data_IF_538836005750
#
_entry.id   IF_538836005750
#
_cell.length_a   1.000
_cell.length_b   1.000
_cell.length_c   1.000
_cell.angle_alpha   90.00
_cell.angle_beta   90.00
_cell.angle_gamma   90.00
#
_symmetry.space_group_name_H-M   'P 1'
#
loop_
_entity.id
_entity.type
_entity.pdbx_description
1 polymer ?
#
# COMPACT_ATOMS: atom_id res chain seq x y z
N UNK A 1 6.77 7.75 -22.02
CA UNK A 1 5.76 7.50 -21.32
C UNK A 1 6.01 7.50 -20.12
N UNK A 2 4.63 8.30 -18.98
CA UNK A 2 4.48 7.87 -17.76
C UNK A 2 4.36 6.98 -17.27
N UNK A 3 4.46 5.87 -16.62
CA UNK A 3 4.29 4.95 -15.90
C UNK A 3 3.56 4.99 -14.37
N UNK A 4 2.90 4.44 -14.03
CA UNK A 4 2.10 4.86 -12.37
C UNK A 4 1.96 3.26 -11.72
N UNK A 5 2.46 3.18 -10.48
CA UNK A 5 2.09 2.18 -10.14
C UNK A 5 0.97 2.38 -9.10
N UNK A 6 -0.24 0.80 -8.58
CA UNK A 6 -0.71 0.72 -7.43
C UNK A 6 -0.53 -0.23 -6.76
N UNK A 7 -0.25 -0.11 -5.53
CA UNK A 7 0.14 -0.77 -3.88
C UNK A 7 -1.23 -0.92 -3.07
N UNK A 8 -1.39 -2.35 -2.50
CA UNK A 8 -1.98 -2.61 -1.84
C UNK A 8 -1.26 -3.07 -0.54
N UNK A 9 -1.12 -2.24 0.85
CA UNK A 9 -0.17 -2.40 2.30
C UNK A 9 -1.20 -3.30 3.31
N UNK A 10 -0.64 -4.07 3.74
CA UNK A 10 -0.53 -5.25 4.60
C UNK A 10 0.34 -5.41 5.66
N UNK A 11 -0.15 -4.89 6.84
CA UNK A 11 0.58 -5.21 8.15
C UNK A 11 0.13 -6.65 9.10
N UNK A 12 1.75 -7.39 9.57
CA UNK A 12 0.91 -8.23 10.26
C UNK A 12 0.50 -7.31 11.69
N UNK A 13 -0.47 -7.93 12.09
CA UNK A 13 -0.76 -7.52 13.56
C UNK A 13 -0.92 -8.90 14.85
N UNK A 14 -1.34 -8.59 16.07
CA UNK A 14 -1.27 -9.68 17.20
C UNK A 14 -2.29 -10.67 16.35
N UNK A 15 -3.30 -10.02 16.21
CA UNK A 15 -4.30 -10.56 15.40
C UNK A 15 -4.41 -11.50 14.07
N UNK A 16 -3.07 -11.60 13.53
CA UNK A 16 -3.14 -12.42 11.97
C UNK A 16 -2.27 -13.75 12.64
N UNK A 17 -3.53 -14.34 12.34
CA UNK A 17 -3.00 -15.90 12.54
C UNK A 17 -2.46 -16.77 11.14
N UNK A 18 -2.77 -16.03 10.07
CA UNK A 18 -2.05 -16.76 9.08
C UNK A 18 -1.29 -15.86 8.16
N UNK A 19 -0.26 -16.18 7.35
CA UNK A 19 0.53 -15.11 6.16
C UNK A 19 -0.62 -15.22 5.07
N UNK A 20 -1.33 -15.95 4.69
CA UNK A 20 -1.92 -16.45 3.32
C UNK A 20 -3.07 -15.15 3.68
N UNK A 21 -3.73 -15.14 5.18
CA UNK A 21 -4.54 -14.02 5.15
C UNK A 21 -3.54 -12.29 4.72
N UNK A 22 -2.73 -12.69 5.11
CA UNK A 22 -2.20 -11.32 5.17
C UNK A 22 -2.21 -10.64 3.37
N UNK A 23 -1.34 -11.52 3.00
CA UNK A 23 -1.21 -11.42 1.37
C UNK A 23 -2.85 -11.36 0.62
N UNK A 24 -3.46 -12.04 0.92
CA UNK A 24 -5.05 -12.05 0.16
C UNK A 24 -5.54 -10.73 1.36
N UNK A 25 -5.11 -10.14 2.23
CA UNK A 25 -5.84 -8.59 2.44
C UNK A 25 -4.93 -7.61 1.92
N UNK A 26 -3.68 -7.58 1.64
CA UNK A 26 -2.82 -7.08 0.35
C UNK A 26 -3.21 -6.96 -0.77
N UNK A 27 -3.49 -8.32 -1.31
CA UNK A 27 -4.16 -8.02 -2.70
C UNK A 27 -5.84 -7.46 -2.83
N UNK A 28 -6.55 -7.76 -2.00
CA UNK A 28 -8.13 -6.58 -2.00
C UNK A 28 -7.38 -5.40 -2.13
N UNK A 29 -6.53 -5.13 -1.46
CA UNK A 29 -6.06 -3.44 -1.03
C UNK A 29 -5.77 -3.17 -2.36
N UNK A 30 -5.06 -3.86 -2.75
CA UNK A 30 -4.59 -3.47 -4.47
C UNK A 30 -5.73 -3.57 -5.53
N UNK A 31 -6.25 -4.40 -5.48
CA UNK A 31 -7.70 -4.42 -6.15
C UNK A 31 -8.33 -3.58 -6.33
N UNK A 32 -8.51 -2.29 -5.34
CA UNK A 32 -9.92 -1.53 -4.50
C UNK A 32 -8.45 -0.45 -5.49
N UNK A 33 -6.94 -0.38 -4.93
CA UNK A 33 -6.07 0.94 -5.96
C UNK A 33 -6.59 0.84 -7.26
N UNK A 34 -6.56 -0.10 -7.71
CA UNK A 34 -6.51 -0.37 -9.20
C UNK A 34 -8.39 0.16 -9.93
N UNK A 35 -9.32 -0.51 -9.24
CA UNK A 35 -10.32 -0.18 -9.09
C UNK A 35 -11.14 1.25 -9.15
N UNK A 36 -10.30 1.68 -8.01
CA UNK A 36 -10.66 3.42 -7.95
C UNK A 36 -9.70 4.34 -8.87
N UNK A 37 -8.92 3.58 -9.89
CA UNK A 37 -8.46 5.19 -10.16
C UNK A 37 -7.41 4.34 -10.81
N UNK A 38 -6.72 3.54 -10.07
CA UNK A 38 -5.17 3.27 -10.41
C UNK A 38 -4.27 4.44 -9.88
N UNK A 39 -2.89 4.17 -9.96
CA UNK A 39 -1.85 5.61 -9.43
C UNK A 39 -2.32 5.46 -7.75
N UNK A 40 -2.21 4.54 -7.32
CA UNK A 40 -2.82 4.70 -5.74
C UNK A 40 -2.22 3.95 -4.67
N UNK A 41 -1.72 4.01 -3.77
CA UNK A 41 -2.02 3.23 -2.61
C UNK A 41 -3.12 3.26 -1.57
N UNK A 42 -3.32 1.70 -1.10
CA UNK A 42 -4.34 1.62 -0.41
C UNK A 42 -3.81 0.37 0.82
N UNK A 43 -3.72 1.19 2.23
CA UNK A 43 -3.51 0.59 3.52
C UNK A 43 -4.41 0.43 4.66
N UNK A 44 -3.61 0.29 5.74
CA UNK A 44 -4.69 0.48 7.19
C UNK A 44 -4.46 2.17 7.10
N UNK A 45 -5.78 2.50 7.66
CA UNK A 45 -6.01 3.68 8.02
C UNK A 45 -5.67 3.91 9.21
N UNK A 46 -3.92 4.64 9.25
CA UNK A 46 -3.56 4.47 10.48
C UNK A 46 -4.22 5.41 11.86
N UNK A 47 -4.67 4.98 12.81
CA UNK A 47 -4.46 5.83 13.78
C UNK A 47 -3.29 6.75 14.21
N UNK A 48 -3.19 7.44 14.40
CA UNK A 48 -1.53 8.35 14.23
C UNK A 48 -0.36 7.15 15.00
N UNK A 49 0.75 7.84 14.75
CA UNK A 49 1.73 8.85 14.30
C UNK A 49 2.89 8.55 13.55
N UNK A 50 3.27 9.49 12.78
CA UNK A 50 4.66 9.59 12.49
C UNK A 50 5.64 9.11 12.22
N UNK A 51 6.08 8.16 11.82
CA UNK A 51 7.47 8.10 10.83
C UNK A 51 7.23 7.55 9.14
N UNK A 52 7.03 8.30 8.29
CA UNK A 52 6.99 7.49 6.45
C UNK A 52 7.15 9.20 5.99
N UNK A 53 7.31 10.16 5.92
CA UNK A 53 6.77 11.74 5.03
C UNK A 53 8.16 11.27 4.20
N UNK A 54 9.59 10.80 4.85
CA UNK A 54 10.69 10.96 4.21
C UNK A 54 10.93 9.75 3.41
N UNK A 55 10.76 8.87 2.33
CA UNK A 55 12.51 8.99 2.03
C UNK A 55 11.66 8.39 0.24
N UNK A 56 11.01 7.92 -0.12
CA UNK A 56 10.87 7.28 -1.77
C UNK A 56 9.93 7.72 -2.67
N UNK A 57 9.85 9.00 -2.82
CA UNK A 57 9.60 9.41 -4.30
C UNK A 57 9.83 10.91 -4.72
N UNK A 58 11.14 10.56 -5.01
CA UNK A 58 11.68 12.11 -5.63
C UNK A 58 13.14 11.87 -6.58
N UNK A 59 12.81 10.46 -7.91
CA UNK A 59 14.02 10.54 -8.46
C UNK A 59 13.73 9.97 -9.43
N UNK A 60 13.09 11.25 -10.40
CA UNK A 60 12.82 11.90 -11.63
C UNK A 60 14.22 12.75 -12.14
N UNK A 61 14.69 12.35 -13.08
CA UNK A 61 15.54 13.31 -13.90
C UNK A 61 16.79 13.07 -13.75
N UNK A 62 18.03 12.44 -14.44
CA UNK A 62 18.54 12.90 -15.64
C UNK A 62 18.89 12.15 -16.91
#
# INVERSE_FOLDING_TARGET
FELTVSAGVSSVSETTQCLADLFALADQRLYKAKSTGRDRVVGEPGGHEADAAIAWTRSAQV
#
